data_IF_334818895093
#
_entry.id   IF_334818895093
#
_cell.length_a   1.000
_cell.length_b   1.000
_cell.length_c   1.000
_cell.angle_alpha   90.00
_cell.angle_beta   90.00
_cell.angle_gamma   90.00
#
_symmetry.space_group_name_H-M   'P 1'
#
loop_
_entity.id
_entity.type
_entity.pdbx_description
1 polymer ?
#
# COMPACT_ATOMS: atom_id res chain seq x y z
N UNK A 1 30.68 -7.91 18.95
CA UNK A 1 29.93 -8.95 19.37
C UNK A 1 29.13 -8.14 20.78
N UNK A 2 30.49 -7.81 21.62
CA UNK A 2 29.68 -7.46 22.88
C UNK A 2 29.18 -6.42 23.47
N UNK A 3 28.94 -5.37 22.45
CA UNK A 3 28.77 -4.03 22.52
C UNK A 3 27.08 -4.00 22.39
N UNK A 4 26.30 -4.74 21.21
CA UNK A 4 24.89 -5.00 21.26
C UNK A 4 24.18 -5.28 22.21
N UNK A 5 24.29 -6.25 22.22
CA UNK A 5 23.93 -7.11 23.91
C UNK A 5 23.65 -6.11 25.05
N UNK A 6 24.66 -5.32 25.53
CA UNK A 6 24.46 -4.24 26.45
C UNK A 6 23.54 -3.10 26.56
N UNK A 7 24.02 -2.94 24.58
CA UNK A 7 22.53 -1.86 24.34
C UNK A 7 21.00 -2.26 24.55
N UNK A 8 20.83 -3.44 23.99
CA UNK A 8 19.12 -4.29 24.02
C UNK A 8 18.97 -4.48 25.49
N UNK A 9 19.84 -4.55 26.37
CA UNK A 9 19.35 -4.83 27.82
C UNK A 9 18.99 -3.26 28.71
N UNK A 10 19.43 -2.30 28.30
CA UNK A 10 19.08 -1.14 28.54
C UNK A 10 17.72 -0.74 27.79
N UNK A 11 17.07 -1.28 26.43
CA UNK A 11 16.60 -0.67 25.77
C UNK A 11 14.72 -1.31 26.22
N UNK A 12 14.36 -2.25 26.97
CA UNK A 12 13.69 -2.84 27.52
C UNK A 12 13.73 -3.42 28.95
N UNK A 13 13.92 -2.57 29.92
CA UNK A 13 14.41 -3.17 30.96
C UNK A 13 12.83 -3.85 31.66
N UNK A 14 13.10 -5.58 32.10
CA UNK A 14 12.03 -6.51 32.95
C UNK A 14 11.77 -7.02 31.75
N UNK A 15 11.87 -7.24 30.67
CA UNK A 15 11.45 -7.97 29.48
C UNK A 15 12.64 -8.85 29.60
N UNK A 16 12.89 -9.80 29.18
CA UNK A 16 13.48 -11.56 29.00
C UNK A 16 12.69 -11.84 27.54
N UNK A 17 13.51 -11.99 26.47
CA UNK A 17 13.43 -12.77 25.49
C UNK A 17 13.34 -14.31 25.23
N UNK A 18 13.86 -14.75 26.00
CA UNK A 18 13.67 -16.15 26.13
C UNK A 18 12.77 -16.32 26.77
N UNK A 19 12.17 -16.00 27.96
CA UNK A 19 10.96 -16.00 28.70
C UNK A 19 9.90 -16.08 27.37
N UNK A 20 9.60 -15.08 26.65
CA UNK A 20 8.70 -14.77 25.74
C UNK A 20 9.52 -15.76 24.56
N UNK A 21 10.30 -16.47 24.05
CA UNK A 21 10.47 -17.49 23.37
C UNK A 21 9.78 -19.21 23.93
N UNK A 22 9.89 -18.71 25.28
CA UNK A 22 9.75 -20.43 26.08
C UNK A 22 7.60 -20.09 26.24
N UNK A 23 7.37 -19.18 26.20
CA UNK A 23 5.76 -18.67 26.03
C UNK A 23 5.07 -19.26 25.18
N UNK A 24 5.69 -18.84 23.79
CA UNK A 24 5.39 -19.39 22.10
C UNK A 24 5.40 -20.78 22.33
N UNK A 25 6.21 -21.47 22.21
CA UNK A 25 6.46 -22.90 22.60
C UNK A 25 5.72 -23.60 23.52
N UNK A 26 5.16 -22.80 24.58
CA UNK A 26 4.18 -23.47 25.67
C UNK A 26 2.97 -23.55 25.11
N UNK A 27 2.45 -22.59 24.09
CA UNK A 27 0.94 -21.95 23.45
C UNK A 27 1.02 -22.88 22.28
N UNK A 28 2.25 -23.94 21.98
CA UNK A 28 1.85 -24.29 20.75
C UNK A 28 3.05 -23.65 19.28
N UNK A 29 3.54 -22.18 19.39
CA UNK A 29 4.20 -22.24 18.32
C UNK A 29 5.14 -23.06 17.47
N UNK A 30 5.63 -24.03 16.56
CA UNK A 30 6.48 -24.75 16.01
C UNK A 30 7.06 -23.97 15.22
N UNK A 31 6.74 -22.79 14.51
CA UNK A 31 7.73 -22.23 13.67
C UNK A 31 9.23 -21.54 14.56
N UNK A 32 9.80 -20.79 13.66
CA UNK A 32 11.54 -20.44 13.94
C UNK A 32 11.08 -18.89 14.94
N UNK A 33 12.09 -19.25 15.97
CA UNK A 33 11.76 -17.79 16.80
C UNK A 33 13.23 -17.34 17.25
N UNK A 34 13.71 -16.40 16.72
CA UNK A 34 14.98 -15.52 16.79
C UNK A 34 14.39 -14.10 17.96
N UNK A 35 15.81 -14.47 18.53
CA UNK A 35 16.02 -13.84 19.78
C UNK A 35 17.11 -12.54 19.20
N UNK A 36 17.56 -11.56 20.40
CA UNK A 36 18.62 -10.72 19.80
C UNK A 36 20.02 -11.23 19.75
N UNK A 37 19.99 -12.46 20.45
CA UNK A 37 21.31 -13.12 20.34
C UNK A 37 21.57 -14.31 19.40
N UNK A 38 20.28 -14.59 18.77
CA UNK A 38 20.35 -15.67 18.06
C UNK A 38 20.67 -15.22 16.15
N UNK A 39 22.28 -15.91 15.68
CA UNK A 39 22.52 -15.94 14.28
C UNK A 39 20.61 -15.80 13.12
N UNK A 40 20.52 -14.71 12.46
CA UNK A 40 19.63 -14.29 11.74
C UNK A 40 18.47 -13.60 12.19
N UNK A 41 18.45 -13.14 13.62
CA UNK A 41 17.95 -12.27 14.30
C UNK A 41 17.71 -10.67 13.30
N UNK A 42 19.17 -10.35 12.97
CA UNK A 42 19.15 -8.95 12.25
C UNK A 42 18.47 -9.53 10.81
N UNK A 43 18.85 -10.67 10.12
CA UNK A 43 18.18 -10.70 9.16
C UNK A 43 16.68 -10.51 8.50
N UNK A 44 15.80 -11.09 10.10
CA UNK A 44 14.24 -10.95 10.23
C UNK A 44 14.32 -9.91 10.67
N UNK A 45 14.66 -9.03 11.40
CA UNK A 45 14.05 -7.59 12.00
C UNK A 45 13.93 -6.44 11.04
N UNK A 46 14.71 -6.40 10.26
CA UNK A 46 14.94 -5.15 8.59
C UNK A 46 13.51 -5.83 8.42
N UNK A 47 12.90 -4.12 7.76
CA UNK A 47 12.10 -4.17 6.62
C UNK A 47 13.03 -4.17 5.69
N UNK A 48 11.99 -3.90 4.40
CA UNK A 48 12.89 -4.00 3.11
C UNK A 48 14.10 -2.62 2.76
N UNK A 49 13.02 -1.02 3.50
CA UNK A 49 13.72 0.08 3.52
C UNK A 49 14.79 0.06 4.85
N UNK A 50 15.71 0.39 4.47
CA UNK A 50 16.56 1.24 5.88
C UNK A 50 16.77 2.59 6.75
N UNK A 51 14.99 3.02 6.20
CA UNK A 51 14.85 4.07 7.09
C UNK A 51 14.33 3.90 8.26
N UNK A 52 14.06 2.98 8.74
CA UNK A 52 13.83 2.08 10.42
C UNK A 52 14.94 1.19 10.51
N UNK A 53 15.14 1.06 11.93
CA UNK A 53 15.72 0.51 12.34
C UNK A 53 15.07 -0.63 13.71
N UNK A 54 14.02 -1.56 13.42
CA UNK A 54 13.31 -2.05 14.48
C UNK A 54 14.31 -3.09 15.68
N UNK A 55 13.98 -3.50 16.97
CA UNK A 55 14.58 -3.92 17.67
C UNK A 55 13.31 -4.25 18.60
N UNK A 56 12.72 -5.72 18.33
CA UNK A 56 11.53 -6.66 18.53
C UNK A 56 12.13 -7.49 19.89
N UNK A 57 11.48 -7.87 20.64
CA UNK A 57 11.74 -8.71 22.02
C UNK A 57 12.52 -10.17 21.35
N UNK A 58 11.31 -10.52 20.25
CA UNK A 58 11.38 -11.75 18.93
C UNK A 58 11.02 -11.65 17.75
N UNK A 59 11.68 -11.84 17.09
CA UNK A 59 10.97 -12.49 15.57
C UNK A 59 10.51 -13.53 15.85
N UNK A 60 9.46 -14.10 15.30
CA UNK A 60 8.44 -14.84 15.43
C UNK A 60 7.78 -15.76 13.85
N UNK A 61 8.66 -16.56 12.91
CA UNK A 61 8.08 -16.82 11.75
C UNK A 61 6.60 -18.08 11.89
N UNK A 62 5.69 -17.83 11.74
CA UNK A 62 4.69 -18.53 11.78
C UNK A 62 4.11 -19.41 10.77
N UNK A 63 4.35 -21.08 10.92
CA UNK A 63 3.90 -21.65 9.83
C UNK A 63 2.32 -21.76 9.47
N UNK A 64 1.41 -21.13 10.05
CA UNK A 64 0.48 -21.14 9.75
C UNK A 64 -0.66 -20.47 10.97
N UNK A 65 -2.07 -20.94 10.82
CA UNK A 65 -2.76 -20.11 11.56
C UNK A 65 -2.63 -20.21 13.64
N UNK A 66 -2.07 -21.82 13.86
CA UNK A 66 -2.23 -21.91 14.86
C UNK A 66 -1.34 -21.12 15.49
N UNK A 67 -0.08 -21.39 14.94
CA UNK A 67 1.36 -20.09 15.15
C UNK A 67 1.04 -18.88 15.41
N UNK A 68 0.15 -17.74 14.54
CA UNK A 68 -0.52 -16.87 14.67
C UNK A 68 -1.44 -16.54 15.90
N UNK A 69 -2.17 -17.82 16.34
CA UNK A 69 -2.47 -17.93 17.50
C UNK A 69 -1.66 -17.98 18.69
N UNK A 70 -0.63 -18.74 18.90
CA UNK A 70 0.44 -18.63 19.86
C UNK A 70 0.87 -17.23 19.89
N UNK A 71 1.71 -16.63 18.98
CA UNK A 71 2.00 -15.35 18.58
C UNK A 71 1.07 -14.23 19.66
N UNK A 72 -0.37 -14.26 18.91
CA UNK A 72 -1.08 -13.23 19.83
C UNK A 72 -1.18 -13.34 21.36
N UNK A 73 -1.64 -14.41 21.82
CA UNK A 73 -1.87 -14.93 23.30
C UNK A 73 -0.42 -14.61 23.61
N UNK A 74 0.74 -15.15 23.40
CA UNK A 74 1.74 -14.82 24.04
C UNK A 74 2.11 -13.23 24.51
N UNK A 75 1.76 -12.15 22.94
CA UNK A 75 1.92 -10.86 23.18
C UNK A 75 0.88 -10.48 24.08
N UNK A 76 -0.57 -10.51 24.33
CA UNK A 76 -1.33 -10.37 25.34
C UNK A 76 -0.69 -10.65 26.34
N UNK A 77 -1.16 -11.75 26.69
CA UNK A 77 -0.42 -12.34 28.27
C UNK A 77 1.35 -11.30 28.76
N UNK A 78 2.19 -11.18 28.35
CA UNK A 78 2.98 -10.80 28.24
C UNK A 78 3.38 -8.61 28.11
N UNK A 79 1.90 -8.85 27.97
CA UNK A 79 1.27 -7.16 27.95
C UNK A 79 2.53 -6.50 26.80
N UNK A 80 2.79 -7.30 25.49
CA UNK A 80 3.70 -6.70 24.26
C UNK A 80 3.09 -6.21 23.06
N UNK A 81 3.27 -5.27 22.51
CA UNK A 81 2.59 -5.25 21.50
C UNK A 81 3.14 -6.26 20.50
N UNK A 82 2.55 -6.68 19.32
CA UNK A 82 2.14 -7.12 18.11
C UNK A 82 2.46 -6.34 17.08
N UNK A 83 3.21 -6.47 15.68
CA UNK A 83 3.51 -5.96 14.77
C UNK A 83 3.38 -7.35 14.18
N UNK A 84 3.28 -7.17 12.63
CA UNK A 84 2.97 -8.35 11.25
C UNK A 84 3.97 -7.23 10.03
N UNK A 85 4.40 -8.85 9.90
CA UNK A 85 5.52 -8.11 8.52
C UNK A 85 5.54 -8.83 7.46
N UNK A 86 5.79 -9.06 6.23
CA UNK A 86 5.49 -10.37 5.33
C UNK A 86 6.51 -9.45 4.52
N UNK A 87 6.47 -8.84 3.20
CA UNK A 87 7.46 -8.25 2.78
C UNK A 87 8.36 -6.47 3.19
N UNK A 88 7.51 -6.49 3.86
CA UNK A 88 8.26 -4.66 4.94
C UNK A 88 7.87 -3.51 3.73
N UNK A 89 7.38 -3.70 2.86
CA UNK A 89 7.41 -2.18 1.84
C UNK A 89 6.55 -1.21 2.70
N UNK A 90 5.42 -1.43 3.49
CA UNK A 90 4.24 -0.49 4.48
C UNK A 90 5.42 -0.41 5.63
N UNK A 91 6.29 -0.74 6.05
CA UNK A 91 6.56 -0.56 7.88
C UNK A 91 7.11 0.74 7.85
N UNK A 92 6.54 1.64 8.58
CA UNK A 92 7.00 3.06 8.82
C UNK A 92 6.51 3.05 10.50
N UNK A 93 6.27 2.20 10.75
CA UNK A 93 5.96 1.94 12.76
C UNK A 93 7.37 1.06 12.88
N UNK A 94 8.67 1.53 13.48
CA UNK A 94 9.39 0.24 13.94
C UNK A 94 8.27 -0.70 15.38
N UNK A 95 9.06 -2.18 14.84
CA UNK A 95 8.30 -3.12 16.09
C UNK A 95 9.13 -2.89 17.41
N UNK A 96 9.91 -2.04 18.17
CA UNK A 96 10.38 -2.09 19.21
C UNK A 96 10.07 -2.46 19.94
N UNK A 97 10.39 -3.15 20.95
CA UNK A 97 9.82 -4.20 22.06
C UNK A 97 8.66 -4.93 22.58
N UNK A 98 8.36 -5.38 20.91
CA UNK A 98 7.16 -6.03 20.63
C UNK A 98 8.03 -7.36 20.66
N UNK A 99 6.46 -8.42 19.86
CA UNK A 99 6.82 -9.30 19.34
C UNK A 99 6.28 -9.16 17.57
N UNK A 100 7.27 -9.26 17.02
CA UNK A 100 6.89 -9.18 15.15
C UNK A 100 7.12 -10.60 14.56
N UNK A 101 5.92 -10.70 14.51
CA UNK A 101 5.17 -11.65 13.63
C UNK A 101 5.47 -11.86 11.96
N UNK A 102 6.39 -12.67 11.43
CA UNK A 102 6.45 -12.69 10.50
C UNK A 102 5.54 -14.23 9.80
N UNK A 103 4.87 -14.03 8.55
CA UNK A 103 3.83 -14.76 7.87
C UNK A 103 4.46 -15.32 6.80
N UNK A 104 5.57 -14.95 5.87
CA UNK A 104 6.36 -15.29 4.90
C UNK A 104 5.90 -16.93 3.94
N UNK A 105 6.00 -17.81 5.03
CA UNK A 105 5.99 -19.04 4.91
C UNK A 105 4.23 -19.53 4.78
N UNK A 106 3.79 -19.09 4.52
CA UNK A 106 2.08 -19.13 4.05
C UNK A 106 1.84 -18.29 3.08
N UNK A 107 2.86 -18.61 1.94
CA UNK A 107 2.60 -18.05 0.58
C UNK A 107 1.45 -18.34 -0.28
N UNK A 108 0.69 -19.29 0.06
CA UNK A 108 -0.24 -20.48 -0.55
C UNK A 108 -1.69 -19.44 -1.76
N UNK A 109 -1.32 -19.53 -2.76
CA UNK A 109 -2.31 -18.98 -4.11
C UNK A 109 -3.56 -19.97 -4.56
N UNK A 110 -4.53 -20.02 -4.48
CA UNK A 110 -5.46 -20.68 -4.96
C UNK A 110 -6.66 -20.29 -6.26
N UNK A 111 -6.43 -20.23 -6.93
CA UNK A 111 -7.52 -19.21 -7.74
C UNK A 111 -8.32 -20.36 -8.35
N UNK A 112 -9.80 -19.84 -7.87
CA UNK A 112 -10.75 -20.45 -8.64
C UNK A 112 -11.23 -19.86 -10.28
N UNK A 113 -10.87 -19.71 -11.55
CA UNK A 113 -11.23 -19.52 -12.50
C UNK A 113 -12.80 -19.18 -12.93
N UNK A 114 -13.44 -20.13 -12.62
CA UNK A 114 -15.30 -20.06 -12.81
C UNK A 114 -15.45 -19.37 -12.29
N UNK A 115 -15.10 -18.95 -10.69
CA UNK A 115 -15.92 -18.55 -9.60
C UNK A 115 -15.07 -16.78 -9.68
N UNK A 116 -13.99 -16.73 -10.87
CA UNK A 116 -12.57 -15.84 -10.91
C UNK A 116 -12.96 -15.02 -9.04
N UNK A 117 -12.72 -16.50 -8.24
CA UNK A 117 -11.99 -15.91 -6.98
C UNK A 117 -10.19 -16.37 -6.82
N UNK A 118 -9.55 -15.34 -5.94
CA UNK A 118 -8.23 -15.81 -5.51
C UNK A 118 -8.59 -16.14 -3.82
N UNK A 119 -7.54 -17.27 -2.76
CA UNK A 119 -7.42 -17.26 -2.06
C UNK A 119 -5.80 -17.34 -1.44
N UNK A 120 -5.67 -16.71 -0.60
CA UNK A 120 -4.58 -16.60 -0.21
C UNK A 120 -4.21 -16.44 0.77
N UNK A 121 -2.65 -16.96 1.11
CA UNK A 121 -2.34 -17.07 2.27
C UNK A 121 -1.59 -15.49 3.20
N UNK A 122 -1.35 -15.00 3.83
CA UNK A 122 -1.17 -13.59 4.39
C UNK A 122 0.37 -13.44 3.68
N UNK A 123 0.69 -13.83 3.48
CA UNK A 123 2.40 -14.35 3.33
C UNK A 123 2.63 -14.63 1.62
N UNK A 124 1.74 -14.21 0.99
CA UNK A 124 1.36 -14.47 -0.51
C UNK A 124 2.08 -12.42 -0.72
N UNK A 125 2.66 -12.46 -2.40
CA UNK A 125 2.88 -11.82 -3.07
C UNK A 125 2.48 -11.28 -4.26
N UNK A 126 2.26 -9.95 -4.69
CA UNK A 126 1.42 -9.63 -5.76
C UNK A 126 1.76 -10.34 -7.02
N UNK A 127 3.08 -10.65 -7.18
CA UNK A 127 4.05 -11.66 -8.39
C UNK A 127 3.31 -12.88 -8.33
N UNK A 128 3.13 -13.67 -7.43
CA UNK A 128 2.53 -14.95 -7.14
C UNK A 128 1.10 -14.64 -8.11
N UNK A 129 0.29 -14.24 -7.37
CA UNK A 129 -1.09 -14.24 -7.73
C UNK A 129 -1.53 -13.86 -9.03
N UNK A 130 -0.75 -12.44 -9.81
CA UNK A 130 -0.79 -12.12 -10.93
C UNK A 130 -0.41 -13.12 -11.89
N UNK A 131 0.38 -13.95 -12.32
CA UNK A 131 0.70 -14.70 -12.64
C UNK A 131 0.26 -16.09 -12.35
N UNK A 132 -0.50 -16.90 -11.30
CA UNK A 132 -1.46 -17.67 -11.13
C UNK A 132 -2.97 -17.36 -11.84
N UNK A 133 -3.43 -15.86 -11.49
CA UNK A 133 -4.78 -15.60 -12.60
C UNK A 133 -4.61 -15.51 -13.97
N UNK A 134 -3.31 -15.10 -13.90
CA UNK A 134 -2.77 -14.46 -15.64
C UNK A 134 -2.79 -15.78 -16.47
N UNK A 135 -3.13 -17.31 -16.33
CA UNK A 135 -3.07 -18.70 -16.69
C UNK A 135 -4.61 -18.36 -17.45
N UNK A 136 -5.47 -17.60 -16.38
CA UNK A 136 -6.58 -17.85 -16.97
C UNK A 136 -7.35 -16.44 -17.40
N UNK A 137 -6.28 -15.65 -17.75
CA UNK A 137 -6.87 -14.30 -18.43
C UNK A 137 -7.37 -13.26 -17.60
N UNK A 138 -7.57 -13.56 -15.72
CA UNK A 138 -7.58 -12.80 -15.34
C UNK A 138 -6.72 -12.17 -13.82
N UNK A 139 -6.96 -11.38 -13.91
CA UNK A 139 -6.52 -10.19 -13.25
C UNK A 139 -6.45 -9.36 -11.57
N UNK A 140 -5.55 -9.60 -10.73
CA UNK A 140 -5.77 -8.81 -9.56
C UNK A 140 -5.93 -7.35 -9.56
N UNK A 141 -6.72 -6.57 -8.59
CA UNK A 141 -6.33 -5.33 -8.34
C UNK A 141 -4.99 -5.07 -7.27
N UNK A 142 -3.81 -5.61 -8.14
CA UNK A 142 -2.60 -5.66 -7.49
C UNK A 142 -2.25 -4.06 -7.72
N UNK A 143 -1.53 -3.86 -6.72
CA UNK A 143 -0.08 -2.42 -7.16
C UNK A 143 0.84 -2.69 -8.25
N UNK A 144 1.58 -1.79 -8.21
CA UNK A 144 2.37 -1.41 -9.02
C UNK A 144 3.98 -1.82 -8.45
N UNK A 145 4.40 -3.01 -8.00
CA UNK A 145 5.38 -3.95 -7.47
C UNK A 145 4.81 -5.36 -7.26
N UNK A 146 5.07 -6.58 -8.04
CA UNK A 146 5.12 -7.65 -8.04
C UNK A 146 5.87 -8.52 -6.42
N UNK A 147 6.33 -8.05 -5.10
CA UNK A 147 7.11 -7.93 -4.40
C UNK A 147 6.14 -7.53 -3.21
N UNK A 148 5.23 -6.83 -3.35
CA UNK A 148 4.57 -6.01 -2.41
C UNK A 148 3.36 -7.43 -1.87
N UNK A 149 3.36 -7.12 -0.48
CA UNK A 149 2.51 -8.86 0.12
C UNK A 149 1.06 -8.01 -0.11
N UNK A 150 0.50 -9.45 -0.67
CA UNK A 150 -0.99 -9.04 -0.79
C UNK A 150 -2.03 -8.31 0.58
N UNK A 151 -1.77 -8.99 1.43
CA UNK A 151 -2.51 -8.94 2.73
C UNK A 151 -2.53 -7.49 3.23
N UNK A 152 -1.35 -6.67 3.26
CA UNK A 152 -1.13 -5.70 4.27
C UNK A 152 -1.45 -4.45 2.98
N UNK A 153 -1.12 -4.71 1.92
CA UNK A 153 -1.23 -3.91 0.74
C UNK A 153 -3.09 -3.86 0.73
N UNK A 154 -3.75 -4.74 0.89
CA UNK A 154 -5.25 -4.92 0.46
C UNK A 154 -5.78 -4.02 1.70
N UNK A 155 -5.51 -4.55 2.92
CA UNK A 155 -6.23 -3.93 4.06
C UNK A 155 -5.65 -2.76 4.32
N UNK A 156 -4.63 -1.80 3.49
CA UNK A 156 -4.66 -0.45 3.73
C UNK A 156 -5.74 0.10 2.50
N UNK A 157 -6.45 -0.26 1.96
CA UNK A 157 -7.27 0.11 0.72
C UNK A 157 -6.48 -0.53 -0.37
N UNK A 158 -5.38 -0.47 -0.62
CA UNK A 158 -5.04 -1.22 -2.21
C UNK A 158 -4.96 0.12 -3.43
N UNK A 159 -4.24 0.56 -4.08
CA UNK A 159 -4.25 1.29 -5.53
C UNK A 159 -3.59 0.57 -6.48
N UNK A 160 -4.26 0.03 -7.79
CA UNK A 160 -3.72 -0.07 -8.86
C UNK A 160 -4.11 0.49 -9.81
N UNK A 161 -3.67 0.11 -11.09
CA UNK A 161 -4.11 0.38 -12.82
C UNK A 161 -4.97 0.12 -12.76
N UNK A 162 -5.98 -1.22 -12.38
CA UNK A 162 -7.09 -1.21 -12.87
C UNK A 162 -8.50 -0.79 -11.92
N UNK A 163 -7.64 0.58 -11.00
CA UNK A 163 -8.42 0.75 -9.85
C UNK A 163 -9.73 1.87 -9.94
N UNK A 164 -9.59 2.73 -11.54
CA UNK A 164 -10.56 3.36 -11.92
C UNK A 164 -11.48 2.43 -12.10
N UNK A 165 -11.30 1.63 -13.06
CA UNK A 165 -12.08 0.89 -13.77
C UNK A 165 -13.33 -0.83 -12.62
N UNK A 166 -12.13 -0.64 -11.31
CA UNK A 166 -12.84 -1.87 -10.29
C UNK A 166 -13.07 -1.36 -8.86
N UNK A 167 -12.37 -0.02 -8.71
CA UNK A 167 -11.80 0.17 -7.47
C UNK A 167 -10.90 -0.34 -6.88
N UNK A 168 -10.62 -0.37 -5.34
CA UNK A 168 -9.36 -0.45 -4.35
C UNK A 168 -9.64 -1.93 -4.69
N UNK A 169 -8.75 -2.30 -3.98
CA UNK A 169 -8.55 -4.16 -3.88
C UNK A 169 -8.87 -4.55 -2.53
N UNK A 170 -9.29 -3.84 -1.53
CA UNK A 170 -10.58 -3.99 -0.46
C UNK A 170 -12.00 -3.97 -1.29
N UNK A 171 -11.95 -3.13 -1.96
CA UNK A 171 -13.22 -3.19 -2.09
C UNK A 171 -13.78 -4.78 -2.89
N UNK A 172 -13.08 -5.54 -3.59
CA UNK A 172 -12.89 -6.99 -4.39
C UNK A 172 -12.84 -7.93 -3.10
N UNK A 173 -12.84 -7.88 -1.85
CA UNK A 173 -12.60 -8.67 -0.40
C UNK A 173 -13.78 -8.71 -0.54
N UNK A 174 -13.76 -10.62 -0.45
CA UNK A 174 -15.22 -11.18 -0.26
C UNK A 174 -15.11 -11.89 1.52
N UNK A 175 -14.00 -12.18 1.68
CA UNK A 175 -14.22 -12.80 3.13
C UNK A 175 -12.69 -12.77 3.85
N UNK A 176 -12.40 -12.51 5.15
CA UNK A 176 -10.84 -12.47 5.06
C UNK A 176 -10.91 -14.24 6.86
N UNK A 177 -10.17 -15.06 7.17
CA UNK A 177 -9.67 -15.05 8.54
C UNK A 177 -9.15 -14.93 9.25
N UNK A 178 -9.09 -14.61 10.49
CA UNK A 178 -8.54 -13.50 11.41
C UNK A 178 -8.51 -13.69 12.51
N UNK A 179 -6.76 -13.81 13.39
CA UNK A 179 -7.10 -14.06 14.93
C UNK A 179 -6.70 -12.65 15.51
N UNK A 180 -8.54 -13.01 16.29
CA UNK A 180 -8.75 -11.37 16.71
C UNK A 180 -7.81 -11.27 18.17
N UNK A 181 -7.67 -10.09 19.30
CA UNK A 181 -6.63 -9.60 20.38
C UNK A 181 -6.66 -11.18 21.62
N UNK A 182 -8.05 -11.36 21.21
CA UNK A 182 -8.22 -13.16 22.31
C UNK A 182 -7.69 -14.24 22.16
N UNK A 183 -7.23 -14.19 20.85
CA UNK A 183 -6.85 -15.56 19.98
C UNK A 183 -7.93 -16.23 19.33
N UNK A 184 -8.77 -15.70 19.11
CA UNK A 184 -10.23 -16.48 18.10
C UNK A 184 -9.77 -16.02 16.58
N UNK A 185 -10.24 -17.40 16.29
CA UNK A 185 -10.06 -17.38 14.51
C UNK A 185 -11.43 -17.40 14.16
N UNK A 186 -11.69 -16.13 13.78
CA UNK A 186 -12.57 -15.64 13.35
C UNK A 186 -12.58 -15.66 12.04
N UNK A 187 -13.80 -15.88 11.29
CA UNK A 187 -14.35 -15.69 9.53
C UNK A 187 -14.84 -14.28 9.86
N UNK A 188 -14.43 -13.03 9.25
CA UNK A 188 -14.72 -11.81 8.28
C UNK A 188 -15.29 -11.99 7.22
N UNK A 189 -16.73 -11.55 6.94
CA UNK A 189 -17.56 -11.43 5.98
C UNK A 189 -18.46 -10.40 5.97
N UNK A 190 -19.49 -10.44 4.76
CA UNK A 190 -20.66 -9.33 4.93
C UNK A 190 -21.64 -10.03 5.76
N UNK A 191 -21.94 -11.28 6.02
CA UNK A 191 -23.00 -12.44 6.66
C UNK A 191 -22.34 -12.78 8.44
N UNK A 192 -20.78 -12.72 8.37
CA UNK A 192 -20.08 -12.80 9.62
C UNK A 192 -19.24 -12.05 9.90
N UNK A 193 -19.42 -11.69 11.28
CA UNK A 193 -18.61 -10.12 11.48
C UNK A 193 -18.65 -9.02 10.84
N UNK A 194 -19.62 -8.18 10.39
CA UNK A 194 -19.45 -7.46 9.66
C UNK A 194 -19.11 -5.92 9.50
N UNK A 195 -18.70 -5.65 11.07
CA UNK A 195 -17.89 -4.55 11.48
C UNK A 195 -16.63 -4.70 11.38
N UNK A 196 -16.25 -6.33 11.39
CA UNK A 196 -14.81 -6.49 11.37
C UNK A 196 -14.59 -6.15 9.68
N UNK A 197 -15.30 -7.06 9.31
CA UNK A 197 -15.19 -6.70 7.75
C UNK A 197 -14.88 -5.73 6.97
N UNK A 198 -15.97 -4.92 7.77
CA UNK A 198 -15.95 -3.43 7.03
C UNK A 198 -14.42 -2.38 7.56
N UNK A 199 -14.40 -2.96 8.41
CA UNK A 199 -12.84 -2.29 9.20
C UNK A 199 -11.64 -2.90 8.54
N UNK A 200 -11.40 -4.18 8.19
CA UNK A 200 -9.99 -4.72 7.06
C UNK A 200 -9.89 -4.06 5.90
N UNK A 201 -11.25 -3.63 5.50
CA UNK A 201 -11.03 -3.22 4.13
C UNK A 201 -10.52 -1.72 4.12
N UNK A 202 -9.62 -1.46 4.58
CA UNK A 202 -9.01 0.04 4.45
C UNK A 202 -8.66 0.44 6.05
N UNK A 203 -8.85 -0.22 7.15
CA UNK A 203 -8.55 0.38 8.50
C UNK A 203 -7.13 -0.58 8.83
N UNK A 204 -6.55 -0.94 7.79
CA UNK A 204 -5.24 -1.78 8.45
C UNK A 204 -4.71 -2.88 9.16
N UNK A 205 -4.17 -3.25 9.59
CA UNK A 205 -3.79 -4.26 10.70
C UNK A 205 -4.44 -3.82 11.94
N UNK A 206 -5.02 -3.13 11.96
CA UNK A 206 -5.47 -2.97 13.70
C UNK A 206 -6.34 -3.63 13.85
N UNK A 207 -6.68 -4.68 13.28
CA UNK A 207 -8.35 -5.31 14.00
C UNK A 207 -7.85 -6.63 14.49
N UNK A 208 -6.71 -7.37 14.24
CA UNK A 208 -6.38 -8.44 13.88
C UNK A 208 -5.13 -8.89 13.12
N UNK A 209 -4.97 -11.00 13.15
CA UNK A 209 -3.75 -11.05 12.04
C UNK A 209 -4.16 -11.62 11.49
N UNK A 210 -4.40 -11.58 9.97
CA UNK A 210 -5.37 -11.98 8.89
C UNK A 210 -4.39 -13.71 8.47
N UNK A 211 -4.61 -14.19 8.14
CA UNK A 211 -4.52 -15.93 8.19
C UNK A 211 -4.63 -16.21 6.51
N UNK A 212 -6.15 -15.92 5.66
CA UNK A 212 -6.35 -16.39 4.92
C UNK A 212 -7.08 -15.28 4.20
N UNK A 213 -7.12 -14.39 3.05
CA UNK A 213 -8.02 -13.77 2.57
C UNK A 213 -8.61 -13.99 0.80
N UNK A 214 -9.84 -13.73 0.52
CA UNK A 214 -10.48 -14.12 -0.31
C UNK A 214 -10.96 -12.83 -1.09
N UNK A 215 -10.48 -12.55 -2.24
CA UNK A 215 -11.26 -11.66 -3.35
C UNK A 215 -11.45 -11.69 -4.52
N UNK A 216 -12.24 -11.11 -5.63
CA UNK A 216 -12.80 -11.28 -6.64
C UNK A 216 -11.20 -10.94 -7.31
N UNK A 217 -11.03 -11.75 -8.76
CA UNK A 217 -10.45 -11.27 -9.90
C UNK A 217 -11.44 -11.13 -11.10
N UNK A 218 -10.75 -10.44 -12.33
CA UNK A 218 -11.44 -9.71 -12.85
C UNK A 218 -10.38 -9.86 -14.79
N UNK A 219 -12.02 -10.46 -15.40
CA UNK A 219 -11.48 -10.58 -16.71
C UNK A 219 -10.44 -9.60 -17.69
N UNK A 220 -9.23 -9.61 -17.71
CA UNK A 220 -8.10 -8.88 -18.11
C UNK A 220 -7.49 -9.42 -19.16
N UNK A 221 -7.67 -10.31 -19.78
CA UNK A 221 -6.75 -11.13 -20.73
C UNK A 221 -5.76 -10.55 -21.43
N UNK A 222 -5.69 -9.25 -21.38
CA UNK A 222 -4.64 -8.12 -21.89
C UNK A 222 -4.79 -6.70 -21.68
N UNK A 223 -3.96 -6.02 -21.60
CA UNK A 223 -3.91 -4.15 -21.57
C UNK A 223 -3.60 -3.37 -22.27
N UNK A 224 -3.85 -2.28 -22.95
CA UNK A 224 -2.95 -1.36 -23.63
C UNK A 224 -2.42 -0.40 -22.54
N UNK A 225 -1.03 -0.75 -21.84
CA UNK A 225 -0.08 -0.31 -21.25
C UNK A 225 1.54 0.12 -21.38
N UNK A 226 1.87 0.80 -20.40
CA UNK A 226 3.45 1.43 -20.33
C UNK A 226 3.41 2.50 -19.97
N UNK A 227 4.42 3.07 -20.54
CA UNK A 227 5.06 4.47 -20.28
C UNK A 227 5.93 5.04 -21.31
N UNK A 228 5.67 6.16 -21.63
CA UNK A 228 6.10 7.31 -22.68
C UNK A 228 6.68 8.45 -22.45
N UNK A 229 8.12 8.25 -22.37
CA UNK A 229 9.09 9.68 -22.17
C UNK A 229 9.12 10.63 -22.98
N UNK A 230 8.94 12.10 -22.79
CA UNK A 230 8.93 13.02 -23.50
C UNK A 230 9.63 14.16 -23.13
N UNK A 231 9.83 15.44 -23.94
CA UNK A 231 11.01 16.60 -22.72
C UNK A 231 9.89 17.09 -22.02
N UNK A 232 10.75 17.00 -20.98
CA UNK A 232 10.27 18.13 -19.89
C UNK A 232 9.89 19.36 -20.26
N UNK A 233 10.48 20.29 -21.13
CA UNK A 233 9.78 21.23 -21.58
C UNK A 233 8.67 21.45 -21.97
N UNK A 234 7.91 19.92 -22.54
CA UNK A 234 6.50 20.17 -22.66
C UNK A 234 5.50 20.34 -20.89
N UNK A 235 5.89 19.93 -20.34
CA UNK A 235 5.59 19.88 -18.81
C UNK A 235 3.96 20.64 -18.69
N UNK A 236 4.48 22.18 -18.86
CA UNK A 236 3.17 22.62 -18.24
C UNK A 236 2.43 22.73 -19.34
N UNK A 237 2.53 22.73 -20.76
CA UNK A 237 1.50 22.60 -21.67
C UNK A 237 0.52 21.53 -21.10
N UNK A 238 1.48 20.45 -21.58
CA UNK A 238 0.86 18.86 -20.82
C UNK A 238 0.23 18.90 -20.09
N UNK A 239 0.30 19.45 -18.67
CA UNK A 239 -0.86 19.20 -17.68
C UNK A 239 -1.89 20.21 -17.67
N UNK A 240 -1.59 21.42 -18.28
CA UNK A 240 -2.70 22.10 -18.69
C UNK A 240 -3.70 21.44 -19.56
N UNK A 241 -3.32 20.67 -20.23
CA UNK A 241 -4.20 20.00 -21.00
C UNK A 241 -4.96 18.90 -20.32
N UNK A 242 -3.72 18.06 -20.04
CA UNK A 242 -4.27 16.66 -18.85
C UNK A 242 -5.23 16.62 -17.76
N UNK A 243 -5.51 18.34 -17.20
CA UNK A 243 -6.39 18.32 -16.06
C UNK A 243 -7.85 18.56 -17.04
N UNK A 244 -7.99 18.80 -18.05
CA UNK A 244 -9.03 18.96 -18.93
C UNK A 244 -9.29 17.76 -19.49
N UNK A 245 -8.68 16.69 -20.05
CA UNK A 245 -8.45 15.75 -20.77
C UNK A 245 -8.74 15.01 -19.93
N UNK A 246 -8.52 14.71 -18.75
CA UNK A 246 -8.91 13.43 -17.71
C UNK A 246 -10.25 13.31 -17.54
N UNK A 247 -10.98 14.51 -16.92
CA UNK A 247 -12.26 14.62 -16.63
C UNK A 247 -13.05 13.69 -17.85
N UNK A 248 -12.99 14.22 -19.07
CA UNK A 248 -13.13 13.13 -20.33
C UNK A 248 -13.17 11.89 -19.83
N UNK A 249 -11.86 11.08 -19.57
CA UNK A 249 -11.22 9.58 -19.70
C UNK A 249 -11.93 8.79 -19.13
N UNK A 250 -12.28 7.39 -20.30
CA UNK A 250 -13.52 6.94 -19.58
C UNK A 250 -12.58 6.02 -18.33
N UNK A 251 -13.67 5.09 -17.64
CA UNK A 251 -13.57 4.71 -16.39
C UNK A 251 -12.08 3.70 -16.53
N UNK A 252 -12.03 2.63 -17.49
CA UNK A 252 -11.16 1.42 -18.28
C UNK A 252 -9.83 2.34 -18.45
N UNK A 253 -9.73 3.72 -18.22
CA UNK A 253 -8.00 4.52 -18.80
C UNK A 253 -7.73 4.76 -17.56
N UNK A 254 -6.43 4.58 -16.65
CA UNK A 254 -5.97 4.94 -15.44
C UNK A 254 -4.59 5.49 -16.29
N UNK A 255 -4.51 6.70 -16.09
CA UNK A 255 -3.06 7.55 -16.26
C UNK A 255 -2.66 8.31 -14.48
N UNK A 256 -1.02 8.27 -15.38
CA UNK A 256 -0.07 9.19 -14.23
C UNK A 256 0.60 10.37 -15.69
N UNK A 257 0.76 11.80 -15.12
CA UNK A 257 2.22 12.29 -15.61
C UNK A 257 3.05 12.62 -14.72
N UNK A 258 4.29 12.16 -15.00
CA UNK A 258 5.34 12.42 -14.07
C UNK A 258 6.22 13.14 -14.40
N UNK A 259 7.04 13.94 -13.96
CA UNK A 259 8.00 15.15 -14.23
C UNK A 259 9.39 14.45 -12.83
N UNK A 260 9.95 14.01 -13.69
CA UNK A 260 11.27 13.42 -13.20
C UNK A 260 12.48 14.30 -13.69
N UNK A 261 13.36 14.15 -12.82
CA UNK A 261 14.85 13.76 -13.28
C UNK A 261 15.73 12.03 -12.95
N UNK A 262 15.67 11.53 -14.52
CA UNK A 262 15.96 10.03 -14.77
C UNK A 262 17.38 9.82 -13.84
N UNK A 263 17.69 9.17 -12.98
CA UNK A 263 19.14 8.77 -12.54
C UNK A 263 20.31 8.17 -13.37
N UNK A 264 20.92 8.50 -13.33
CA UNK A 264 22.56 8.02 -14.34
C UNK A 264 22.89 6.89 -14.07
N UNK A 265 21.96 5.93 -13.86
CA UNK A 265 22.05 4.24 -13.93
C UNK A 265 22.18 3.25 -14.39
N UNK A 266 22.05 1.92 -14.40
CA UNK A 266 21.94 1.55 -15.54
C UNK A 266 20.33 0.59 -15.23
N UNK A 267 19.77 0.95 -14.07
CA UNK A 267 18.59 0.45 -14.07
C UNK A 267 17.84 1.44 -14.79
N UNK A 268 17.98 2.16 -15.55
CA UNK A 268 16.91 2.85 -16.32
C UNK A 268 17.75 2.78 -18.22
N UNK A 269 16.47 2.79 -18.76
CA UNK A 269 17.14 2.93 -20.35
C UNK A 269 17.84 3.80 -20.53
N UNK A 270 18.88 3.86 -21.36
CA UNK A 270 20.30 4.31 -21.43
C UNK A 270 19.37 5.96 -22.44
N UNK A 271 18.64 5.83 -23.39
CA UNK A 271 17.85 7.34 -23.51
C UNK A 271 17.68 8.31 -22.72
N UNK A 272 17.06 8.21 -21.56
CA UNK A 272 16.67 8.79 -20.69
C UNK A 272 17.32 8.92 -19.13
N UNK A 273 18.79 8.21 -19.65
CA UNK A 273 19.53 8.56 -18.33
C UNK A 273 20.25 10.02 -17.78
N UNK A 274 19.88 10.41 -17.00
CA UNK A 274 20.70 11.64 -16.62
C UNK A 274 19.77 12.96 -16.94
N UNK A 275 18.40 12.48 -17.85
CA UNK A 275 17.36 13.59 -18.46
C UNK A 275 16.49 13.85 -17.33
N UNK A 276 16.21 15.35 -17.44
CA UNK A 276 14.89 15.47 -17.17
C UNK A 276 13.80 15.55 -17.92
N UNK A 277 12.82 14.84 -17.32
CA UNK A 277 11.82 14.00 -18.46
C UNK A 277 10.23 14.18 -18.05
N UNK A 278 9.37 14.90 -18.91
CA UNK A 278 7.96 14.04 -18.47
C UNK A 278 7.59 12.66 -19.31
N UNK A 279 6.83 11.86 -18.46
CA UNK A 279 6.43 10.27 -18.29
C UNK A 279 5.04 10.52 -18.44
N UNK A 280 4.54 10.19 -19.41
CA UNK A 280 3.14 9.51 -19.35
C UNK A 280 2.82 8.07 -19.12
N UNK A 281 2.21 7.68 -17.87
CA UNK A 281 1.90 6.40 -17.81
C UNK A 281 0.30 6.14 -17.89
N UNK A 282 0.12 4.92 -18.70
CA UNK A 282 -1.22 4.48 -18.39
C UNK A 282 -1.46 3.07 -18.72
N UNK A 283 -2.57 2.94 -18.72
CA UNK A 283 -3.47 1.07 -18.88
C UNK A 283 -4.87 1.48 -18.98
N UNK A 284 -4.65 0.98 -20.18
CA UNK A 284 -6.06 0.68 -20.57
C UNK A 284 -6.92 -0.63 -20.65
N UNK A 285 -7.52 -0.94 -19.77
CA UNK A 285 -8.36 -2.52 -19.48
C UNK A 285 -9.34 -2.33 -20.19
N UNK A 286 -9.51 -2.47 -21.65
CA UNK A 286 -10.09 -3.00 -22.95
C UNK A 286 -9.58 -3.19 -24.25
N UNK A 287 -10.12 -2.76 -25.60
CA UNK A 287 -9.54 -2.98 -26.78
C UNK A 287 -7.96 -2.16 -27.10
N UNK A 288 -6.78 -3.01 -27.21
CA UNK A 288 -5.58 -1.77 -27.67
C UNK A 288 -5.80 -0.69 -28.46
N UNK A 289 -6.63 -0.79 -29.90
CA UNK A 289 -6.63 0.34 -30.92
C UNK A 289 -7.42 1.37 -30.45
N UNK A 290 -8.60 1.26 -29.45
CA UNK A 290 -9.24 2.17 -28.55
C UNK A 290 -8.37 3.02 -27.56
N UNK A 291 -7.80 2.02 -26.89
CA UNK A 291 -6.75 2.29 -26.24
C UNK A 291 -5.72 3.69 -26.51
N UNK A 292 -4.89 3.10 -27.85
CA UNK A 292 -4.34 4.04 -28.19
C UNK A 292 -4.76 5.08 -28.81
N UNK A 293 -6.24 5.42 -29.29
CA UNK A 293 -6.80 6.07 -29.86
C UNK A 293 -7.44 7.08 -29.04
N UNK A 294 -7.33 7.02 -27.46
CA UNK A 294 -7.73 7.84 -26.29
C UNK A 294 -6.49 8.58 -26.22
N UNK A 295 -5.20 7.48 -25.97
CA UNK A 295 -4.15 8.52 -25.55
C UNK A 295 -3.31 9.28 -26.27
N UNK A 296 -3.81 9.31 -27.80
CA UNK A 296 -3.87 10.22 -29.27
C UNK A 296 -3.48 11.63 -28.65
N UNK A 297 -4.51 12.05 -28.12
CA UNK A 297 -4.22 14.16 -28.05
C UNK A 297 -3.46 14.29 -27.03
N UNK A 298 -3.07 13.26 -25.83
CA UNK A 298 -2.12 13.73 -24.83
C UNK A 298 -0.70 13.44 -25.22
N UNK A 299 -0.61 12.28 -26.25
CA UNK A 299 0.69 11.83 -26.68
C UNK A 299 1.44 13.40 -27.79
N UNK A 300 0.11 13.75 -28.22
CA UNK A 300 0.57 15.16 -29.43
C UNK A 300 0.63 15.91 -28.41
N UNK A 301 0.14 16.92 -27.50
CA UNK A 301 1.02 17.49 -26.91
C UNK A 301 1.96 17.43 -26.03
N UNK A 302 2.08 15.96 -25.42
CA UNK A 302 3.20 15.87 -25.06
C UNK A 302 4.61 16.09 -25.68
N UNK A 303 4.36 15.82 -27.20
CA UNK A 303 5.08 16.43 -28.61
C UNK A 303 5.92 14.43 -28.75
N UNK A 304 7.28 14.64 -29.46
CA UNK A 304 7.65 13.84 -29.86
C UNK A 304 8.25 12.45 -28.23
N UNK A 305 7.87 11.50 -28.72
CA UNK A 305 8.23 10.55 -27.37
C UNK A 305 10.22 10.72 -27.96
N UNK A 306 10.87 10.59 -26.34
CA UNK A 306 12.27 10.28 -26.36
C UNK A 306 12.32 8.47 -26.29
N UNK A 307 11.53 7.67 -25.26
CA UNK A 307 11.23 6.55 -25.29
C UNK A 307 9.85 6.06 -25.68
N UNK A 308 9.56 5.00 -26.11
CA UNK A 308 8.01 4.83 -25.85
C UNK A 308 7.43 3.37 -25.95
N UNK A 309 6.94 2.78 -24.89
CA UNK A 309 6.54 1.92 -24.16
C UNK A 309 5.71 1.54 -24.27
N UNK A 310 4.33 1.92 -24.70
CA UNK A 310 3.09 2.06 -24.08
C UNK A 310 2.38 1.04 -25.60
N UNK A 311 2.09 -0.19 -25.12
CA UNK A 311 1.78 -1.24 -26.52
C UNK A 311 0.91 -2.00 -25.60
N UNK A 312 0.05 -3.00 -26.42
CA UNK A 312 -0.90 -4.03 -26.02
C UNK A 312 0.05 -4.95 -25.46
N UNK A 313 -0.15 -6.13 -24.13
CA UNK A 313 0.84 -6.41 -23.53
C UNK A 313 -0.18 -7.00 -21.99
N UNK A 314 0.29 -8.48 -22.06
CA UNK A 314 -0.37 -8.71 -20.13
C UNK A 314 -0.49 -7.67 -19.19
N UNK A 315 -1.48 -8.01 -18.54
CA UNK A 315 -1.38 -6.85 -16.78
C UNK A 315 0.46 -7.45 -16.20
N UNK A 316 0.72 -8.27 -16.56
CA UNK A 316 1.79 -9.02 -15.61
C UNK A 316 2.66 -8.50 -16.03
N UNK A 317 3.00 -7.77 -17.33
CA UNK A 317 4.27 -6.97 -17.76
C UNK A 317 3.72 -5.69 -17.70
N UNK A 318 2.41 -5.03 -17.43
CA UNK A 318 1.91 -3.71 -17.37
C UNK A 318 2.27 -3.10 -15.90
N UNK A 319 2.83 -3.82 -14.76
CA UNK A 319 2.95 -3.67 -13.43
C UNK A 319 3.95 -2.33 -13.74
N UNK A 320 3.64 -1.28 -13.79
CA UNK A 320 4.71 0.08 -13.50
C UNK A 320 5.05 0.14 -12.07
N UNK A 321 6.25 0.22 -11.92
CA UNK A 321 7.15 0.59 -10.75
C UNK A 321 6.57 2.32 -10.15
N UNK A 322 5.99 2.36 -8.78
CA UNK A 322 5.62 3.58 -8.38
C UNK A 322 6.64 3.69 -6.77
N UNK A 323 6.91 4.51 -6.32
CA UNK A 323 7.29 4.87 -4.66
C UNK A 323 6.25 5.76 -3.82
N UNK A 324 6.21 5.05 -2.54
CA UNK A 324 5.72 5.98 -1.63
C UNK A 324 6.36 7.39 -1.59
N UNK A 325 5.59 8.56 -1.04
CA UNK A 325 6.54 9.81 -1.50
C UNK A 325 5.90 10.40 0.23
N UNK A 326 7.09 11.51 0.53
CA UNK A 326 6.99 12.28 1.79
C UNK A 326 5.79 13.17 1.85
N UNK A 327 5.55 13.67 0.68
CA UNK A 327 4.15 14.26 0.20
C UNK A 327 2.99 13.83 -0.70
N UNK A 328 1.79 13.39 0.18
CA UNK A 328 1.08 12.97 -0.95
C UNK A 328 -0.21 13.63 -0.92
N UNK A 329 -1.18 14.79 -1.04
CA UNK A 329 -2.34 15.46 -1.12
C UNK A 329 -3.08 15.10 -2.37
N UNK A 330 -4.55 15.21 -2.11
CA UNK A 330 -5.65 15.06 -3.04
C UNK A 330 -6.12 16.07 -3.34
N UNK A 331 -6.55 16.10 -4.75
CA UNK A 331 -7.29 17.81 -5.68
C UNK A 331 -8.57 17.25 -6.16
N UNK A 332 -9.81 18.28 -6.06
CA UNK A 332 -10.93 17.93 -6.41
C UNK A 332 -10.39 19.15 -7.99
N UNK A 333 -9.43 19.86 -8.06
CA UNK A 333 -9.28 20.71 -9.04
C UNK A 333 -8.16 21.00 -9.36
N UNK A 334 -7.53 21.11 -10.48
CA UNK A 334 -6.15 21.86 -10.54
C UNK A 334 -5.89 23.18 -10.58
N UNK A 335 -6.13 24.02 -10.36
CA UNK A 335 -6.25 25.37 -10.80
C UNK A 335 -4.10 25.38 -11.40
N UNK A 336 -4.94 27.14 -12.19
CA UNK A 336 -2.90 27.41 -12.37
C UNK A 336 -1.99 27.48 -11.32
N UNK A 337 -1.74 27.52 -10.46
CA UNK A 337 -1.18 27.71 -9.29
C UNK A 337 -0.62 26.14 -9.13
N UNK A 338 -1.15 25.44 -9.33
CA UNK A 338 -0.80 23.72 -9.00
C UNK A 338 0.14 23.56 -10.11
N UNK A 339 -0.46 23.65 -11.58
CA UNK A 339 0.21 23.50 -12.92
C UNK A 339 1.29 23.79 -12.73
N UNK A 340 1.64 25.23 -12.69
CA UNK A 340 2.89 25.51 -12.65
C UNK A 340 3.43 25.36 -11.14
N UNK A 341 3.30 24.90 -10.01
CA UNK A 341 3.70 24.49 -8.93
C UNK A 341 4.61 22.77 -9.24
N UNK A 342 4.08 22.37 -10.22
CA UNK A 342 4.41 20.94 -10.43
C UNK A 342 5.31 21.38 -12.25
N UNK A 343 4.63 22.12 -12.95
CA UNK A 343 5.37 22.12 -13.99
C UNK A 343 7.24 22.60 -13.91
N UNK A 344 7.21 23.68 -12.66
CA UNK A 344 8.67 24.03 -12.66
C UNK A 344 9.28 23.12 -11.10
N UNK A 345 8.54 22.31 -10.35
CA UNK A 345 9.25 21.26 -9.51
C UNK A 345 10.65 20.74 -9.71
N UNK A 346 10.75 20.21 -10.88
CA UNK A 346 12.25 19.27 -11.54
C UNK A 346 13.06 19.88 -11.75
N UNK A 347 13.89 20.94 -11.09
CA UNK A 347 14.89 21.73 -11.39
C UNK A 347 16.22 21.52 -11.89
N UNK A 348 16.98 22.67 -12.72
CA UNK A 348 17.68 22.20 -13.39
C UNK A 348 19.29 22.12 -12.92
N UNK A 349 19.20 21.38 -11.24
CA UNK A 349 19.72 21.84 -10.07
C UNK A 349 20.20 20.03 -9.77
N UNK A 350 21.53 19.82 -9.81
CA UNK A 350 21.53 18.04 -9.93
C UNK A 350 21.78 17.91 -8.33
N UNK A 351 22.09 19.21 -6.93
CA UNK A 351 21.33 18.91 -5.63
C UNK A 351 20.18 19.43 -5.14
N UNK A 352 18.96 19.24 -6.07
CA UNK A 352 17.91 19.36 -5.61
C UNK A 352 17.08 18.20 -4.63
N UNK A 353 16.82 18.65 -3.73
CA UNK A 353 16.04 16.90 -3.44
C UNK A 353 14.71 16.55 -4.01
N UNK A 354 13.94 17.22 -4.97
CA UNK A 354 12.65 16.95 -4.86
C UNK A 354 13.62 16.45 -7.13
N UNK A 355 12.97 15.73 -6.88
CA UNK A 355 13.73 14.46 -8.26
C UNK A 355 12.29 14.44 -9.28
N UNK A 356 11.51 13.87 -8.25
CA UNK A 356 10.26 13.20 -9.47
C UNK A 356 8.56 13.63 -8.56
N UNK A 357 8.17 14.15 -8.98
CA UNK A 357 6.32 15.03 -9.05
C UNK A 357 5.55 13.67 -9.64
N UNK A 358 4.25 13.30 -9.36
CA UNK A 358 3.38 12.27 -9.80
C UNK A 358 1.81 13.16 -9.71
N UNK A 359 1.22 13.29 -10.78
CA UNK A 359 0.16 13.80 -10.90
C UNK A 359 -1.02 12.60 -11.45
N UNK A 360 -1.38 11.69 -10.51
CA UNK A 360 -2.27 10.64 -11.18
C UNK A 360 -3.58 10.82 -10.86
N UNK A 361 -4.69 10.37 -12.21
CA UNK A 361 -6.02 10.71 -12.50
C UNK A 361 -6.40 9.29 -11.11
N UNK A 362 -7.71 9.55 -10.29
CA UNK A 362 -8.24 9.06 -9.55
C UNK A 362 -9.70 9.22 -10.11
N UNK A 363 -10.75 8.36 -9.16
CA UNK A 363 -12.10 8.93 -9.82
C UNK A 363 -12.71 7.32 -10.53
N UNK A 364 -13.48 6.93 -11.22
CA UNK A 364 -14.42 6.68 -11.81
C UNK A 364 -14.71 5.23 -10.49
N UNK A 365 -14.86 3.72 -10.71
CA UNK A 365 -15.09 3.41 -9.89
C UNK A 365 -14.39 3.43 -8.49
N UNK A 366 -13.06 4.12 -8.57
CA UNK A 366 -12.56 4.42 -6.81
C UNK A 366 -13.79 5.53 -6.15
N UNK A 367 -14.41 6.66 -6.74
CA UNK A 367 -15.06 7.16 -6.33
C UNK A 367 -16.54 6.89 -6.20
N UNK A 368 -17.07 5.86 -6.89
CA UNK A 368 -18.26 4.99 -6.46
C UNK A 368 -18.53 3.94 -6.23
N UNK A 369 -18.02 3.89 -4.71
CA UNK A 369 -18.07 2.77 -3.89
C UNK A 369 -19.48 2.09 -3.83
N UNK A 370 -19.76 0.89 -3.80
CA UNK A 370 -21.38 -0.01 -3.32
C UNK A 370 -21.22 0.94 -2.26
N UNK A 371 -22.70 0.02 -1.33
CA UNK A 371 -23.13 0.45 -0.70
C UNK A 371 -22.29 -0.02 0.88
N UNK A 372 -21.77 -1.32 0.66
CA UNK A 372 -20.77 -1.63 1.69
C UNK A 372 -19.33 -1.75 1.82
N UNK A 373 -18.56 -0.38 1.41
CA UNK A 373 -17.46 -0.09 1.09
C UNK A 373 -16.77 0.36 1.82
N UNK A 374 -15.56 0.03 1.99
CA UNK A 374 -14.55 -0.72 3.36
C UNK A 374 -14.37 1.47 3.33
N UNK A 375 -13.85 1.77 4.66
CA UNK A 375 -13.42 3.12 5.31
C UNK A 375 -12.22 3.74 4.23
N UNK A 376 -12.35 4.05 2.97
CA UNK A 376 -11.31 4.86 2.23
C UNK A 376 -11.58 5.94 2.22
N UNK A 377 -10.91 7.33 2.51
CA UNK A 377 -11.06 8.50 3.03
C UNK A 377 -11.19 9.60 1.33
N UNK A 378 -10.36 9.69 0.26
CA UNK A 378 -10.16 10.16 -0.07
C UNK A 378 -10.76 10.01 -1.84
N UNK A 379 -11.66 9.19 -1.58
CA UNK A 379 -12.54 8.43 -2.45
C UNK A 379 -13.09 9.72 -3.92
N UNK A 380 -13.51 10.49 -2.97
CA UNK A 380 -14.30 11.62 -4.05
C UNK A 380 -13.08 12.86 -4.88
N UNK A 381 -11.75 12.96 -4.43
CA UNK A 381 -11.01 13.65 -5.18
C UNK A 381 -10.55 12.45 -6.61
N UNK A 382 -10.52 13.90 -7.70
CA UNK A 382 -10.42 13.21 -8.86
C UNK A 382 -8.98 12.58 -8.90
N UNK A 383 -7.63 13.25 -8.55
CA UNK A 383 -6.63 13.54 -8.91
C UNK A 383 -5.55 13.49 -7.43
N UNK A 384 -4.81 12.69 -7.39
CA UNK A 384 -3.78 12.30 -5.99
C UNK A 384 -2.42 12.92 -6.62
N UNK A 385 -1.54 14.24 -5.80
CA UNK A 385 -0.23 14.57 -6.32
C UNK A 385 0.71 14.09 -4.85
N UNK A 386 1.55 13.48 -5.41
CA UNK A 386 3.00 12.61 -5.01
C UNK A 386 4.29 13.54 -5.46
N UNK A 387 4.94 13.78 -4.11
CA UNK A 387 6.36 14.40 -4.48
C UNK A 387 7.37 14.16 -3.66
N UNK A 388 8.79 13.38 -4.89
CA UNK A 388 9.36 12.49 -3.55
C UNK A 388 10.99 13.03 -2.53
N UNK A 389 9.57 14.39 -2.14
CA UNK A 389 10.57 15.41 -1.03
C UNK A 389 9.73 16.44 -0.64
N UNK A 390 9.26 16.42 0.73
CA UNK A 390 8.33 17.52 1.19
C UNK A 390 9.38 18.55 1.52
N UNK A 391 9.52 19.38 0.30
CA UNK A 391 10.54 20.56 0.37
C UNK A 391 9.02 21.66 0.38
N UNK A 392 9.50 23.18 1.03
CA UNK A 392 8.58 24.26 1.64
C UNK A 392 8.21 24.36 -0.37
N UNK A 393 9.20 24.92 -0.63
CA UNK A 393 9.71 25.48 -2.36
C UNK A 393 8.82 25.12 -3.22
N UNK A 394 8.12 23.86 -3.03
CA UNK A 394 7.56 23.01 -3.57
C UNK A 394 5.88 22.68 -3.18
N UNK A 395 5.74 22.30 -2.05
CA UNK A 395 4.59 22.09 -1.49
C UNK A 395 4.03 22.66 -0.45
N UNK A 396 4.24 23.77 -0.51
CA UNK A 396 3.70 24.98 0.30
C UNK A 396 3.00 25.71 -0.82
N UNK A 397 3.39 25.73 -2.14
CA UNK A 397 2.09 26.11 -3.38
C UNK A 397 0.92 24.77 -3.45
N UNK A 398 1.14 23.76 -3.35
CA UNK A 398 0.71 22.49 -3.52
C UNK A 398 -0.54 22.46 -2.80
N UNK A 399 -0.04 22.50 -0.99
CA UNK A 399 -1.16 22.76 0.56
C UNK A 399 -1.94 23.22 -0.37
N UNK A 400 -2.03 24.51 -0.32
CA UNK A 400 -3.55 25.30 0.20
C UNK A 400 -4.61 25.26 -0.69
N UNK A 401 -4.47 24.36 -2.33
CA UNK A 401 -5.02 23.74 -2.94
C UNK A 401 -5.80 21.94 -2.91
N UNK A 402 -4.84 21.55 -1.45
CA UNK A 402 -5.41 20.00 -2.19
C UNK A 402 -6.33 19.84 -0.78
N UNK A 403 -7.18 18.51 -0.14
CA UNK A 403 -7.88 18.31 0.59
C UNK A 403 -7.23 18.29 2.39
N UNK A 404 -5.65 18.34 1.69
CA UNK A 404 -5.15 17.75 3.83
C UNK A 404 -5.59 16.16 3.60
N UNK A 405 -6.05 15.20 2.99
CA UNK A 405 -6.17 14.21 2.99
C UNK A 405 -4.68 13.37 2.85
N UNK A 406 -4.96 12.04 2.83
CA UNK A 406 -3.99 11.02 2.86
C UNK A 406 -4.30 10.17 2.49
N UNK A 407 -3.92 8.93 1.92
CA UNK A 407 -4.07 7.65 1.57
C UNK A 407 -3.21 6.48 2.23
N UNK A 408 -3.87 5.63 2.74
CA UNK A 408 -3.12 4.77 4.38
C UNK A 408 -1.93 4.02 3.70
N UNK A 409 -2.05 3.32 2.83
CA UNK A 409 -0.85 2.54 1.49
C UNK A 409 0.46 3.31 1.55
N UNK A 410 -0.32 4.74 0.98
CA UNK A 410 1.03 5.95 1.11
C UNK A 410 1.73 6.84 2.11
N UNK A 411 0.81 6.33 3.10
CA UNK A 411 1.32 7.53 4.57
C UNK A 411 2.57 7.34 4.79
N UNK A 412 3.49 8.12 4.82
CA UNK A 412 4.60 7.84 5.92
C UNK A 412 5.11 8.58 7.04
N UNK A 413 4.25 9.07 7.71
CA UNK A 413 3.74 9.62 9.11
C UNK A 413 2.71 9.49 9.49
N UNK A 414 3.01 8.33 10.60
CA UNK A 414 1.82 7.76 11.65
C UNK A 414 0.89 8.89 12.25
N UNK A 415 1.53 10.23 12.10
CA UNK A 415 0.78 10.98 13.10
C UNK A 415 -0.28 11.35 12.17
N UNK A 416 -0.68 11.03 11.10
CA UNK A 416 -1.85 11.25 9.96
C UNK A 416 -2.89 10.34 9.78
N UNK A 417 -2.29 9.36 10.34
CA UNK A 417 -3.80 8.16 10.05
C UNK A 417 -5.17 8.80 10.31
N UNK A 418 -5.67 9.61 10.86
CA UNK A 418 -7.16 10.11 10.94
C UNK A 418 -7.10 10.99 9.64
N UNK A 419 -6.25 11.23 8.65
CA UNK A 419 -6.60 12.14 7.59
C UNK A 419 -6.56 11.23 6.76
N UNK A 420 -6.48 9.54 6.53
CA UNK A 420 -6.84 8.94 5.71
C UNK A 420 -8.51 8.47 5.76
N UNK A 421 -9.07 9.04 6.08
CA UNK A 421 -10.52 8.95 6.75
C UNK A 421 -11.36 9.96 7.03
N UNK A 422 -12.52 9.72 6.52
CA UNK A 422 -13.75 11.16 6.89
C UNK A 422 -13.79 10.55 8.89
N UNK A 423 -14.10 11.87 9.24
CA UNK A 423 -14.15 11.74 10.58
C UNK A 423 -14.94 10.73 10.81
N UNK A 424 -16.40 10.24 10.61
CA UNK A 424 -17.45 9.30 10.63
C UNK A 424 -17.02 7.79 10.62
N UNK A 425 -16.14 7.46 9.49
CA UNK A 425 -15.33 6.41 9.40
C UNK A 425 -14.62 6.34 10.17
N UNK A 426 -13.16 7.05 10.95
CA UNK A 426 -12.34 7.45 11.97
C UNK A 426 -12.91 6.83 13.07
N UNK A 427 -13.70 7.46 13.62
CA UNK A 427 -14.76 6.72 15.21
C UNK A 427 -15.20 5.78 15.04
N UNK A 428 -16.12 5.13 14.03
CA UNK A 428 -16.62 3.88 13.63
C UNK A 428 -15.20 2.48 13.71
N UNK A 429 -13.81 3.18 13.11
CA UNK A 429 -12.73 2.57 13.19
C UNK A 429 -12.55 2.46 14.55
N UNK A 430 -12.54 3.34 15.90
CA UNK A 430 -11.89 3.20 17.09
C UNK A 430 -13.12 2.52 17.56
N UNK A 431 -14.71 2.63 17.21
CA UNK A 431 -15.49 1.60 17.81
C UNK A 431 -15.06 0.00 17.76
N UNK A 432 -14.65 0.01 16.62
CA UNK A 432 -14.56 -1.54 16.47
C UNK A 432 -13.29 -1.90 16.61
N UNK A 433 -12.86 -1.14 16.76
CA UNK A 433 -10.73 -1.55 16.95
C UNK A 433 -11.12 -1.57 19.04
N UNK A 434 -11.71 -0.84 19.29
CA UNK A 434 -12.44 -1.15 20.93
C UNK A 434 -13.02 -2.55 21.42
N UNK A 435 -13.68 -2.74 20.11
CA UNK A 435 -14.72 -4.46 20.36
C UNK A 435 -13.30 -5.50 20.10
N UNK A 436 -12.91 -5.21 19.10
CA UNK A 436 -11.62 -6.46 18.47
C UNK A 436 -9.90 -6.68 19.34
N UNK A 437 -9.99 -5.25 19.87
CA UNK A 437 -8.81 -5.28 20.12
C UNK A 437 -8.44 -3.83 21.30
N UNK A 438 -9.38 -3.94 22.45
CA UNK A 438 -9.62 -3.00 23.57
C UNK A 438 -8.62 -2.59 24.35
N UNK A 439 -7.23 -3.60 24.08
CA UNK A 439 -5.95 -3.61 24.64
C UNK A 439 -4.73 -2.54 23.84
N UNK A 440 -5.15 -2.62 22.82
CA UNK A 440 -4.80 -2.10 21.86
C UNK A 440 -3.36 -2.72 21.22
N UNK A 441 -3.48 -4.11 21.56
CA UNK A 441 -2.40 -5.08 21.23
C UNK A 441 -1.81 -4.89 19.78
N UNK A 442 -2.52 -4.58 18.64
CA UNK A 442 -2.01 -4.76 16.94
C UNK A 442 -1.41 -2.86 17.03
N UNK A 443 -0.27 -1.98 17.71
CA UNK A 443 -0.80 -0.67 17.71
C UNK A 443 0.86 -0.68 16.84
N UNK A 444 1.62 -1.37 16.97
CA UNK A 444 2.92 -1.09 15.36
C UNK A 444 2.42 -1.04 14.50
N UNK A 445 1.74 0.03 14.08
CA UNK A 445 0.79 -0.14 12.48
C UNK A 445 1.31 1.60 12.23
N UNK A 446 0.12 1.77 11.23
CA UNK A 446 -0.52 3.06 11.34
C UNK A 446 -1.98 2.79 12.53
N UNK A 447 -1.58 3.05 13.59
CA UNK A 447 -2.49 2.97 14.82
C UNK A 447 -3.89 3.52 14.56
N UNK A 448 -4.67 2.76 14.61
CA UNK A 448 -6.10 3.64 15.53
C UNK A 448 -6.77 3.17 16.42
N UNK A 449 -6.37 4.25 17.72
CA UNK A 449 -6.41 3.69 19.16
C UNK A 449 -7.85 3.17 19.51
N UNK A 450 -8.34 2.65 20.20
CA UNK A 450 -9.60 2.06 20.71
C UNK A 450 -10.19 2.88 21.25
N UNK A 451 -11.70 3.30 20.48
CA UNK A 451 -12.61 4.03 21.29
C UNK A 451 -12.61 4.17 22.66
N UNK A 452 -12.64 5.56 23.45
CA UNK A 452 -12.98 5.03 25.07
C UNK A 452 -14.25 4.63 25.15
N UNK A 453 -14.59 3.84 26.31
CA UNK A 453 -15.74 3.31 26.25
C UNK A 453 -17.03 4.58 27.03
N UNK A 454 -17.82 4.35 26.63
CA UNK A 454 -19.18 5.14 26.96
C UNK A 454 -19.33 5.41 28.53
N UNK A 455 -19.29 7.17 28.89
CA UNK A 455 -19.10 7.44 29.49
C UNK A 455 -20.30 6.62 30.67
N UNK A 456 -20.46 6.11 31.69
CA UNK A 456 -21.34 6.31 32.67
C UNK A 456 -22.48 6.76 32.89
N UNK A 457 -23.89 7.24 32.18
CA UNK A 457 -24.57 8.43 32.35
C UNK A 457 -25.02 8.08 34.11
#
# INVERSE_FOLDING_TARGET
>A
MSQNVQEQTYRYPGIDPAAVAARLSRLGFEGAVHRPDDPGYDEYREPLYDTINPYPVVVAEASGPADVRAAVLTAREEELPLAVQVSGHGTWVPSDGGVLLRTNSQSAVIVDPDRRIARVGPGALWGEVIAEAGRSGLAPLAGSSATVGVTGYTLGGGLGWLGRKHGFAADSVLRAEVVTADGSLVTASPDSHPALFWALRGGGANFGVVTALEFRLYPVPEVYAGQSYHSIERGAETLDFYRRWAAEAPDALSTAIVLRRVPDTEDFPAAVRGRRVLVLKATYAGDPEEGERLLRPLREVAGPAILDDIRPTTFADAVMGGQGAPFLDFYHELPDPVVDALATAIQDDPESPVTSVELRHWGGALAAPGPDAGPIGPRLAPFAISVDADVPEVTAKLRPHGTGATFLNFLGDPGRVPAAYTTADYRRLAEVKRDYDPSNLFRLNHNIPPALPPRAG
#
